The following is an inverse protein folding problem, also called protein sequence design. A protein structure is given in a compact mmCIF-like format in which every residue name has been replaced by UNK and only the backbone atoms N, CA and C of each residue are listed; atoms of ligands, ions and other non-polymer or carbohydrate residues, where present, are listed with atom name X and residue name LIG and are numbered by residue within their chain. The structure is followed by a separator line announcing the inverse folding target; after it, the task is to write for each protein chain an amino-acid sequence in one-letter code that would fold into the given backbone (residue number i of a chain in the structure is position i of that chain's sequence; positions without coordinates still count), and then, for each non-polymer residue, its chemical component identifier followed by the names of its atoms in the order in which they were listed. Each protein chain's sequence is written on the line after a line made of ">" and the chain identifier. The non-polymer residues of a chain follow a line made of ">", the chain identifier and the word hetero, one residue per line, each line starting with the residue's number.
data_IF_551967585501
#
_entry.id   IF_551967585501
#
_cell.length_a   1.000
_cell.length_b   1.000
_cell.length_c   1.000
_cell.angle_alpha   90.00
_cell.angle_beta   90.00
_cell.angle_gamma   90.00
#
_symmetry.space_group_name_H-M   'P 1'
#
loop_
_entity.id
_entity.type
_entity.pdbx_description
1 polymer ?
#
# COMPACT_ATOMS: atom_id res chain seq x y z
N UNK A 1 16.28 0.83 22.37
CA UNK A 1 15.60 1.88 21.80
C UNK A 1 15.15 2.61 22.57
N UNK A 2 16.09 4.14 23.16
CA UNK A 2 15.86 4.89 24.30
C UNK A 2 15.07 6.55 23.58
N UNK A 3 13.98 6.24 24.90
CA UNK A 3 12.76 7.61 23.86
C UNK A 3 13.34 9.06 23.46
N UNK A 4 14.61 8.98 24.61
CA UNK A 4 15.04 10.27 23.77
C UNK A 4 15.52 10.08 22.34
N UNK A 5 16.69 9.34 21.52
CA UNK A 5 17.20 9.09 20.58
C UNK A 5 15.87 9.53 19.16
N UNK A 6 14.47 9.50 19.56
CA UNK A 6 13.18 9.83 18.97
C UNK A 6 13.00 11.19 18.73
N UNK A 7 13.05 12.02 20.12
CA UNK A 7 12.81 13.13 20.50
C UNK A 7 13.50 13.91 19.62
N UNK A 8 14.77 13.91 19.95
CA UNK A 8 16.17 14.18 19.24
C UNK A 8 16.06 14.12 18.23
N UNK A 9 15.58 13.58 17.07
CA UNK A 9 15.29 13.04 15.60
C UNK A 9 14.31 14.41 15.35
N UNK A 10 13.04 14.17 16.26
CA UNK A 10 11.94 15.21 15.71
C UNK A 10 12.62 16.66 15.92
N UNK A 11 13.27 16.64 16.80
CA UNK A 11 13.32 18.12 17.33
C UNK A 11 14.64 18.98 15.71
N UNK A 12 15.37 17.95 15.19
CA UNK A 12 16.47 18.30 14.12
C UNK A 12 15.16 18.38 12.78
N UNK A 13 14.35 17.44 12.65
CA UNK A 13 13.27 17.21 11.41
C UNK A 13 12.68 18.69 11.25
N UNK A 14 12.02 19.37 12.50
CA UNK A 14 11.75 20.33 13.06
C UNK A 14 12.44 21.82 12.57
N UNK A 15 13.78 21.59 13.16
CA UNK A 15 14.70 22.60 12.81
C UNK A 15 14.94 22.77 11.29
N UNK A 16 14.89 21.81 10.34
CA UNK A 16 15.39 21.99 9.26
C UNK A 16 14.11 22.20 8.32
N UNK A 17 13.21 22.69 8.88
CA UNK A 17 12.02 23.49 8.21
C UNK A 17 11.00 22.03 7.84
N UNK A 18 10.98 20.40 7.88
CA UNK A 18 10.42 19.36 7.78
C UNK A 18 9.11 19.40 9.01
N UNK A 19 8.38 20.07 8.32
CA UNK A 19 7.09 20.18 9.07
C UNK A 19 5.92 18.91 8.78
N UNK A 20 6.00 18.19 8.07
CA UNK A 20 5.36 16.86 7.42
C UNK A 20 5.58 16.32 9.10
N UNK A 21 3.86 15.85 9.43
CA UNK A 21 3.93 15.29 10.78
C UNK A 21 3.60 13.75 9.74
N UNK A 22 3.30 13.45 8.85
CA UNK A 22 3.14 11.91 7.88
C UNK A 22 4.43 11.52 8.31
N UNK A 23 4.21 10.13 8.28
CA UNK A 23 5.14 9.05 7.90
C UNK A 23 5.84 9.47 6.55
N UNK A 24 6.99 9.46 6.23
CA UNK A 24 7.86 8.77 5.23
C UNK A 24 7.59 7.66 4.32
N UNK A 25 7.34 7.21 3.34
CA UNK A 25 6.89 6.03 2.78
C UNK A 25 7.89 4.70 2.91
N UNK A 26 7.19 4.15 4.31
CA UNK A 26 7.80 2.82 4.96
C UNK A 26 7.90 1.69 3.38
N UNK A 27 9.26 1.02 3.57
CA UNK A 27 8.85 -0.02 2.36
C UNK A 27 8.76 -1.11 3.17
N UNK A 28 7.24 -1.26 2.48
CA UNK A 28 6.65 -2.41 2.76
C UNK A 28 7.15 -3.58 2.78
N UNK A 29 6.97 -4.77 3.55
CA UNK A 29 7.29 -5.87 3.02
C UNK A 29 6.94 -6.59 1.67
N UNK A 30 7.48 -6.93 0.63
CA UNK A 30 7.26 -6.85 -0.61
C UNK A 30 6.73 -8.42 -0.01
N UNK A 31 5.00 -8.24 -0.31
CA UNK A 31 4.47 -9.44 -0.14
C UNK A 31 4.54 -10.11 -1.46
N UNK A 32 4.98 -11.74 -1.91
CA UNK A 32 5.19 -12.39 -2.89
C UNK A 32 4.05 -12.12 -3.79
N UNK A 33 2.98 -12.13 -2.91
CA UNK A 33 1.67 -12.08 -3.97
C UNK A 33 1.18 -10.81 -4.63
N UNK A 34 1.94 -9.93 -4.18
CA UNK A 34 1.75 -8.68 -5.33
C UNK A 34 2.91 -9.19 -6.93
N UNK A 35 3.08 -9.83 -7.29
CA UNK A 35 3.71 -10.21 -8.78
C UNK A 35 3.14 -9.57 -9.30
N UNK A 36 3.58 -8.63 -10.59
CA UNK A 36 2.83 -8.33 -12.21
C UNK A 36 2.20 -8.68 -13.07
N UNK A 37 2.15 -10.15 -12.68
CA UNK A 37 0.98 -10.94 -13.34
C UNK A 37 -0.18 -10.75 -12.40
N UNK A 38 -0.09 -11.04 -11.15
CA UNK A 38 -1.27 -10.87 -10.33
C UNK A 38 -1.82 -9.66 -10.53
N UNK A 39 -1.57 -7.88 -10.83
CA UNK A 39 -1.50 -6.85 -10.67
C UNK A 39 -2.42 -6.55 -11.56
N UNK A 40 -1.71 -7.40 -13.16
CA UNK A 40 -2.43 -7.32 -14.35
C UNK A 40 -3.80 -8.09 -14.59
N UNK A 41 -4.23 -9.41 -13.33
CA UNK A 41 -5.02 -9.94 -13.77
C UNK A 41 -6.26 -9.41 -12.82
N UNK A 42 -5.62 -8.80 -12.05
CA UNK A 42 -6.68 -7.78 -10.59
C UNK A 42 -7.07 -6.01 -11.97
N UNK A 43 -6.19 -5.89 -12.78
CA UNK A 43 -6.42 -5.15 -13.08
C UNK A 43 -7.50 -4.84 -14.52
N UNK A 44 -7.19 -5.89 -15.03
CA UNK A 44 -8.23 -7.06 -16.16
C UNK A 44 -9.90 -6.95 -15.54
N UNK A 45 -9.59 -7.85 -14.68
CA UNK A 45 -11.32 -7.47 -13.62
C UNK A 45 -12.08 -6.49 -13.49
N UNK A 46 -10.93 -5.48 -12.91
CA UNK A 46 -11.44 -4.53 -12.60
C UNK A 46 -12.08 -3.20 -13.90
N UNK A 47 -11.23 -3.54 -15.17
CA UNK A 47 -11.93 -3.01 -16.57
C UNK A 47 -12.92 -3.56 -17.22
N UNK A 48 -12.84 -4.74 -16.79
CA UNK A 48 -14.08 -6.00 -17.34
C UNK A 48 -15.24 -5.14 -16.35
N UNK A 49 -15.26 -5.21 -15.28
CA UNK A 49 -16.46 -4.65 -14.07
C UNK A 49 -15.97 -3.99 -12.99
N UNK A 50 -16.12 -2.58 -13.08
CA UNK A 50 -15.92 -1.37 -11.67
C UNK A 50 -16.62 -1.74 -10.52
N UNK A 51 -17.48 -2.36 -10.70
CA UNK A 51 -18.46 -2.82 -9.45
C UNK A 51 -18.21 -4.14 -8.49
N UNK A 52 -16.84 -4.70 -9.07
CA UNK A 52 -15.79 -5.71 -8.74
C UNK A 52 -15.78 -6.07 -6.90
N UNK A 53 -16.03 -6.48 -6.20
CA UNK A 53 -15.89 -6.33 -4.63
C UNK A 53 -14.21 -7.54 -4.52
N UNK A 54 -13.58 -6.57 -2.90
CA UNK A 54 -12.46 -7.42 -3.21
C UNK A 54 -12.21 -8.77 -2.37
N UNK A 55 -13.60 -9.29 -2.13
CA UNK A 55 -13.60 -10.81 -2.07
C UNK A 55 -14.20 -11.05 -3.42
N UNK A 56 -14.41 -11.01 -4.16
CA UNK A 56 -14.81 -11.50 -5.53
C UNK A 56 -13.21 -11.85 -6.13
N UNK A 57 -12.09 -10.92 -6.18
CA UNK A 57 -10.72 -10.62 -6.56
C UNK A 57 -10.38 -11.92 -6.25
N UNK A 58 -10.45 -11.76 -4.88
CA UNK A 58 -9.79 -13.08 -3.87
C UNK A 58 -10.44 -14.18 -4.69
N UNK A 59 -11.34 -14.57 -4.81
CA UNK A 59 -11.75 -16.07 -5.12
C UNK A 59 -11.33 -16.72 -6.41
N UNK A 60 -11.36 -14.92 -7.35
CA UNK A 60 -10.41 -14.96 -9.08
C UNK A 60 -9.37 -14.94 -9.20
N UNK A 61 -8.86 -14.71 -8.12
CA UNK A 61 -7.15 -14.46 -8.75
C UNK A 61 -6.50 -15.65 -7.32
N UNK A 62 -7.29 -16.06 -6.46
CA UNK A 62 -7.13 -17.24 -5.41
C UNK A 62 -5.77 -16.48 -5.12
N UNK A 63 -5.59 -15.43 -4.60
CA UNK A 63 -4.63 -14.91 -3.37
C UNK A 63 -5.34 -13.97 -1.86
N UNK A 64 -4.79 -14.25 -0.78
CA UNK A 64 -5.31 -13.79 0.40
C UNK A 64 -5.76 -12.49 0.25
N UNK A 65 -6.74 -12.43 0.74
CA UNK A 65 -7.43 -10.81 0.63
C UNK A 65 -6.81 -9.25 1.08
N UNK A 66 -5.26 -9.63 1.42
CA UNK A 66 -4.95 -8.52 1.66
C UNK A 66 -4.37 -8.05 0.50
N UNK A 67 -3.96 -8.95 -0.25
CA UNK A 67 -3.11 -8.54 -1.75
C UNK A 67 -4.02 -7.59 -2.56
N UNK A 68 -5.47 -8.21 -3.40
CA UNK A 68 -6.14 -7.35 -4.15
C UNK A 68 -6.53 -6.20 -3.51
N UNK A 69 -7.00 -5.67 -1.91
CA UNK A 69 -6.41 -4.64 -1.32
C UNK A 69 -5.40 -3.62 -1.56
N UNK A 70 -4.34 -3.73 -1.31
CA UNK A 70 -3.18 -2.89 -1.55
C UNK A 70 -2.68 -2.78 -3.07
N UNK A 71 -3.46 -4.07 -4.10
CA UNK A 71 -2.79 -3.76 -5.37
C UNK A 71 -4.01 -2.62 -5.68
N UNK A 72 -5.04 -2.71 -5.07
CA UNK A 72 -6.43 -1.44 -5.59
C UNK A 72 -5.35 -0.36 -5.24
N UNK A 73 -4.94 0.10 -3.79
CA UNK A 73 -5.05 1.34 -3.57
C UNK A 73 -3.48 1.89 -3.65
N UNK A 74 -2.47 1.06 -3.58
CA UNK A 74 -1.09 1.33 -4.04
C UNK A 74 -0.49 1.05 -5.04
N UNK A 75 -0.97 -0.10 -6.13
CA UNK A 75 -0.59 -0.35 -7.40
C UNK A 75 -1.13 0.26 -8.15
N UNK A 76 -2.30 0.55 -8.43
CA UNK A 76 -3.26 1.03 -9.29
C UNK A 76 -3.91 2.34 -8.91
N UNK A 77 -3.67 3.07 -7.60
CA UNK A 77 -3.86 3.98 -7.25
C UNK A 77 -5.81 4.49 -7.26
N UNK A 78 -6.25 3.31 -7.19
CA UNK A 78 -7.90 3.91 -7.28
C UNK A 78 -8.23 4.31 -5.76
N UNK A 79 -8.30 4.91 -5.38
CA UNK A 79 -8.20 6.13 -3.83
C UNK A 79 -9.48 7.02 -4.10
N UNK A 80 -10.40 6.33 -4.40
CA UNK A 80 -11.61 7.48 -4.42
C UNK A 80 -11.91 8.22 -5.76
#
# INVERSE_FOLDING_TARGET
>A
MSFEATIYGWIESFDNGDEDIHDDPRPCRPTSSKSRSNIKRVQTILDEDRRITLRELEEWVGISKATPHLIVTEDLEMSK
#
